data_IF_341382469198
#
_entry.id   IF_341382469198
#
_cell.length_a   1.000
_cell.length_b   1.000
_cell.length_c   1.000
_cell.angle_alpha   90.00
_cell.angle_beta   90.00
_cell.angle_gamma   90.00
#
_symmetry.space_group_name_H-M   'P 1'
#
loop_
_entity.id
_entity.type
_entity.pdbx_description
1 polymer ?
#
# COMPACT_ATOMS: atom_id res chain seq x y z
N UNK A 1 -13.05 -15.78 -12.35
CA UNK A 1 -11.39 -15.82 -12.42
C UNK A 1 -11.04 -14.32 -12.89
N UNK A 2 -10.82 -13.44 -11.92
CA UNK A 2 -10.26 -12.47 -12.91
C UNK A 2 -8.70 -12.87 -12.97
N UNK A 3 -8.12 -12.29 -14.73
CA UNK A 3 -6.78 -12.90 -14.67
C UNK A 3 -6.19 -11.76 -14.14
N UNK A 4 -5.11 -12.05 -13.06
CA UNK A 4 -3.98 -11.42 -12.11
C UNK A 4 -3.52 -10.58 -13.02
N UNK A 5 -4.42 -9.01 -13.49
CA UNK A 5 -3.16 -8.10 -13.91
C UNK A 5 -2.51 -7.51 -12.83
N UNK A 6 -1.88 -6.35 -13.29
CA UNK A 6 -1.08 -5.19 -12.75
C UNK A 6 -2.09 -4.20 -13.18
N UNK A 7 -2.34 -3.12 -11.92
CA UNK A 7 -3.23 -2.04 -12.15
C UNK A 7 -2.01 -1.04 -11.90
N UNK A 8 -1.52 -0.24 -12.34
CA UNK A 8 -0.80 0.94 -12.50
C UNK A 8 -1.69 2.45 -11.97
N UNK A 9 -2.06 3.23 -11.06
CA UNK A 9 -2.52 4.71 -11.24
C UNK A 9 -1.44 5.17 -10.28
N UNK A 10 -2.14 6.11 -10.05
CA UNK A 10 -1.51 7.85 -9.13
C UNK A 10 -2.27 7.97 -7.85
N UNK A 11 -1.78 8.46 -6.77
CA UNK A 11 -2.40 8.37 -5.37
C UNK A 11 -3.46 9.32 -5.90
N UNK A 12 -4.14 10.31 -6.44
CA UNK A 12 -4.82 11.44 -6.53
C UNK A 12 -6.24 10.46 -7.71
N UNK A 13 -5.98 9.35 -8.03
CA UNK A 13 -6.66 8.69 -8.57
C UNK A 13 -7.38 7.45 -7.90
N UNK A 14 -6.91 7.00 -6.48
CA UNK A 14 -7.09 6.29 -5.07
C UNK A 14 -8.42 6.77 -4.65
N UNK A 15 -9.66 5.94 -5.37
CA UNK A 15 -10.90 6.61 -4.73
C UNK A 15 -11.64 5.07 -4.72
N UNK A 16 -12.74 5.22 -3.98
CA UNK A 16 -14.01 4.08 -3.82
C UNK A 16 -14.58 3.01 -4.97
N UNK A 17 -14.59 4.03 -6.24
CA UNK A 17 -15.05 3.81 -7.67
C UNK A 17 -14.17 2.99 -8.15
N UNK A 18 -12.63 3.59 -8.25
CA UNK A 18 -11.32 2.65 -8.66
C UNK A 18 -11.04 1.49 -8.00
N UNK A 19 -11.32 1.04 -6.68
CA UNK A 19 -11.29 -0.01 -5.83
C UNK A 19 -12.23 -0.80 -6.02
N UNK A 20 -13.50 -0.53 -6.52
CA UNK A 20 -14.51 -1.31 -6.95
C UNK A 20 -14.51 -1.95 -8.07
N UNK A 21 -13.81 -1.51 -9.15
CA UNK A 21 -13.65 -1.91 -10.15
C UNK A 21 -12.74 -2.94 -10.31
N UNK A 22 -11.33 -2.57 -10.05
CA UNK A 22 -10.22 -3.86 -9.70
C UNK A 22 -10.50 -4.66 -9.02
N UNK A 23 -11.15 -4.81 -7.95
CA UNK A 23 -11.08 -5.35 -6.79
C UNK A 23 -9.59 -5.97 -6.15
N UNK A 24 -9.19 -5.19 -5.97
CA UNK A 24 -7.29 -5.58 -5.93
C UNK A 24 -7.53 -6.29 -4.19
N UNK A 25 -6.84 -7.49 -4.81
CA UNK A 25 -6.24 -8.28 -3.37
C UNK A 25 -5.48 -7.65 -2.44
N UNK A 26 -4.26 -6.82 -3.14
CA UNK A 26 -3.12 -6.72 -2.96
C UNK A 26 -2.46 -4.49 -3.44
N UNK A 27 -2.77 -4.20 -2.59
CA UNK A 27 -1.89 -2.92 -2.89
C UNK A 27 -0.55 -2.71 -2.73
N UNK A 28 0.28 -2.08 -3.78
CA UNK A 28 1.53 -1.87 -3.46
C UNK A 28 2.67 -0.72 -3.86
N UNK A 29 2.72 0.21 -3.29
CA UNK A 29 3.23 1.68 -3.35
C UNK A 29 4.81 1.91 -2.88
N UNK A 30 5.84 2.33 -3.26
CA UNK A 30 6.83 3.26 -2.24
C UNK A 30 6.32 3.85 -0.95
N UNK A 31 7.02 3.21 0.13
CA UNK A 31 6.61 4.12 1.02
C UNK A 31 6.97 5.37 1.01
N UNK A 32 7.70 6.47 0.20
CA UNK A 32 7.78 8.37 0.04
C UNK A 32 7.47 7.81 -0.72
N UNK A 33 6.94 8.64 -1.75
CA UNK A 33 6.51 8.93 -3.22
C UNK A 33 6.66 10.59 -3.58
N UNK A 34 6.53 11.15 -4.35
CA UNK A 34 6.42 12.51 -4.90
C UNK A 34 4.52 12.45 -5.25
N UNK A 35 4.64 13.75 -3.57
CA UNK A 35 3.14 14.08 -3.31
C UNK A 35 2.11 12.91 -2.69
N UNK A 36 3.06 12.05 -2.11
CA UNK A 36 2.33 11.44 -0.68
C UNK A 36 3.43 10.40 -0.21
N UNK A 37 2.96 9.85 0.90
CA UNK A 37 3.54 8.90 2.26
C UNK A 37 2.18 7.75 1.96
N UNK A 38 3.11 6.48 2.33
CA UNK A 38 2.75 5.56 3.18
C UNK A 38 0.68 5.30 4.27
N UNK A 39 1.53 6.56 4.58
CA UNK A 39 0.51 7.13 5.51
C UNK A 39 -0.87 7.79 4.99
N UNK A 40 -0.60 8.70 4.36
CA UNK A 40 -1.55 9.51 3.24
C UNK A 40 -2.03 8.26 2.87
N UNK A 41 -1.59 7.43 2.03
CA UNK A 41 -2.33 6.16 1.02
C UNK A 41 -3.12 5.49 2.36
N UNK A 42 -2.39 4.66 3.35
CA UNK A 42 -3.53 4.45 4.41
C UNK A 42 -4.64 4.82 4.42
N UNK A 43 -4.53 5.80 5.29
CA UNK A 43 -5.94 6.52 5.33
C UNK A 43 -6.91 6.69 4.65
N UNK A 44 -6.33 6.82 3.05
CA UNK A 44 -7.59 6.46 1.60
C UNK A 44 -8.21 5.78 2.05
N UNK A 45 -7.05 4.58 2.14
CA UNK A 45 -7.65 3.15 1.53
C UNK A 45 -8.75 2.84 3.06
N UNK A 46 -8.36 3.44 4.03
CA UNK A 46 -9.53 3.06 5.45
C UNK A 46 -10.85 4.09 4.85
N UNK A 47 -10.38 5.18 4.40
CA UNK A 47 -11.98 5.93 4.10
C UNK A 47 -12.39 5.41 2.80
N UNK A 48 -11.75 4.55 2.04
CA UNK A 48 -12.97 3.92 1.17
C UNK A 48 -13.28 2.78 1.49
N UNK A 49 -13.06 1.92 2.62
CA UNK A 49 -13.03 0.82 3.51
C UNK A 49 -12.23 -0.21 2.80
N UNK A 50 -11.55 -0.20 2.36
CA UNK A 50 -10.40 -1.10 1.46
C UNK A 50 -9.97 -2.27 2.76
N UNK A 51 -9.97 -3.63 3.10
CA UNK A 51 -10.07 -4.35 3.72
C UNK A 51 -8.73 -5.47 3.56
N UNK A 52 -8.15 -5.03 2.15
CA UNK A 52 -6.74 -6.05 1.92
C UNK A 52 -5.72 -5.76 1.89
N UNK A 53 -4.71 -6.32 1.45
CA UNK A 53 -3.36 -6.18 1.87
C UNK A 53 -2.88 -4.57 1.18
N UNK A 54 -2.31 -4.26 2.05
CA UNK A 54 -1.41 -2.64 1.69
C UNK A 54 0.11 -2.81 2.15
N UNK A 55 1.32 -2.91 1.11
CA UNK A 55 2.59 -3.47 0.88
C UNK A 55 3.10 -2.04 0.81
N UNK A 56 4.04 -1.58 1.81
CA UNK A 56 5.30 -0.28 1.26
C UNK A 56 6.12 -0.72 0.74
N UNK A 57 6.91 -0.37 -0.39
CA UNK A 57 7.97 -0.63 -0.41
C UNK A 57 9.11 0.46 0.45
N UNK A 58 10.78 0.05 0.83
CA UNK A 58 11.18 0.87 1.32
C UNK A 58 12.69 0.12 1.01
N UNK A 59 13.81 0.70 1.09
CA UNK A 59 15.16 0.67 0.86
C UNK A 59 15.75 0.61 2.47
N UNK A 60 16.31 0.21 2.96
CA UNK A 60 16.71 -0.05 4.58
C UNK A 60 16.08 1.26 5.34
N UNK A 61 14.85 0.81 6.02
CA UNK A 61 14.24 1.75 6.21
C UNK A 61 14.79 1.31 8.46
N UNK A 62 15.26 2.71 8.86
CA UNK A 62 15.61 2.06 10.31
C UNK A 62 14.12 2.55 11.28
N UNK A 63 13.56 1.62 11.99
CA UNK A 63 12.68 1.99 12.87
C UNK A 63 11.72 1.70 12.23
N UNK A 64 11.77 0.15 11.18
CA UNK A 64 10.55 -0.08 10.60
C UNK A 64 9.27 -0.27 11.66
N UNK A 65 9.01 -0.72 12.63
CA UNK A 65 8.07 -0.89 13.49
C UNK A 65 7.86 -0.06 13.74
N UNK A 66 8.42 1.50 13.93
CA UNK A 66 7.74 2.70 14.32
C UNK A 66 6.27 2.90 13.34
N UNK A 67 7.40 2.60 12.05
CA UNK A 67 6.05 3.30 10.71
C UNK A 67 4.81 2.01 10.63
N UNK A 68 5.04 1.20 10.94
CA UNK A 68 4.22 -0.41 10.92
C UNK A 68 3.22 0.21 11.90
N UNK A 69 3.71 0.83 13.22
CA UNK A 69 2.39 0.72 13.90
C UNK A 69 1.65 2.02 13.75
N UNK A 70 2.40 3.55 13.07
CA UNK A 70 1.91 4.89 12.70
C UNK A 70 0.49 4.36 11.66
N UNK A 71 1.16 3.83 10.79
CA UNK A 71 0.24 3.17 9.68
C UNK A 71 -1.16 2.19 10.17
N UNK A 72 -0.86 1.30 10.86
CA UNK A 72 -1.52 0.26 11.49
C UNK A 72 -2.72 1.14 12.24
N UNK A 73 -2.36 2.13 12.79
CA UNK A 73 -2.89 2.87 13.80
C UNK A 73 -4.12 3.95 12.86
N UNK A 74 -3.36 4.32 11.81
CA UNK A 74 -4.09 5.33 10.82
C UNK A 74 -5.45 4.60 10.16
N UNK A 75 -5.08 3.23 9.53
CA UNK A 75 -6.26 2.27 8.22
C UNK A 75 -6.06 1.17 9.34
N UNK A 76 -6.87 0.83 10.70
CA UNK A 76 -6.70 0.05 11.53
C UNK A 76 -7.74 -1.76 10.85
N UNK A 77 -8.20 -1.72 9.35
CA UNK A 77 -9.46 -2.51 8.55
C UNK A 77 -7.73 -3.21 7.49
N UNK A 78 -7.64 -2.05 7.06
CA UNK A 78 -6.22 -2.41 6.21
C UNK A 78 -4.92 -3.53 7.08
N UNK A 79 -4.66 -4.19 6.08
CA UNK A 79 -3.79 -5.63 6.40
C UNK A 79 -2.52 -4.86 6.25
N UNK A 80 -1.70 -4.03 6.95
CA UNK A 80 -0.61 -3.30 6.30
C UNK A 80 0.92 -3.84 6.52
N UNK A 81 1.73 -3.80 6.16
CA UNK A 81 3.59 -4.66 5.81
C UNK A 81 4.37 -3.75 5.08
N UNK A 82 5.66 -3.89 5.46
CA UNK A 82 6.80 -2.88 4.83
C UNK A 82 7.30 -4.24 4.10
N UNK A 83 7.62 -3.82 2.68
CA UNK A 83 8.72 -4.89 2.15
C UNK A 83 9.87 -3.85 1.51
N UNK A 84 11.05 -5.39 2.23
CA UNK A 84 12.50 -4.56 1.77
C UNK A 84 13.00 -4.56 0.04
N UNK A 85 13.06 -3.31 -0.14
CA UNK A 85 13.45 -3.58 -1.82
C UNK A 85 14.71 -4.57 -2.34
N UNK A 86 15.26 -5.08 -1.13
CA UNK A 86 16.48 -5.65 -1.50
C UNK A 86 16.04 -6.97 -2.03
N UNK A 87 14.73 -7.50 -0.76
CA UNK A 87 14.30 -8.92 -0.87
C UNK A 87 13.76 -8.72 -2.46
N UNK A 88 13.21 -8.05 -3.11
CA UNK A 88 12.48 -7.83 -4.87
C UNK A 88 13.74 -8.04 -5.54
N UNK A 89 15.10 -7.80 -5.26
CA UNK A 89 15.93 -7.99 -6.32
C UNK A 89 16.43 -9.46 -6.33
N UNK A 90 16.68 -9.63 -5.36
CA UNK A 90 17.29 -10.81 -5.19
C UNK A 90 16.90 -12.24 -5.67
N UNK A 91 15.72 -11.96 -6.52
CA UNK A 91 14.34 -13.03 -6.84
C UNK A 91 14.15 -13.07 -8.29
N UNK A 92 15.20 -12.29 -8.89
CA UNK A 92 15.51 -12.04 -10.62
C UNK A 92 16.22 -13.23 -11.23
#
# INVERSE_FOLDING_TARGET
>A
MSDGGLHFTSFGNLDRGLLGQIEPDIIVSPLVGPGFDALEIARRLQECGFTGCYRAIADKLPHADLVRREVRAAAPDVEFDLVDAADLSERG
#
